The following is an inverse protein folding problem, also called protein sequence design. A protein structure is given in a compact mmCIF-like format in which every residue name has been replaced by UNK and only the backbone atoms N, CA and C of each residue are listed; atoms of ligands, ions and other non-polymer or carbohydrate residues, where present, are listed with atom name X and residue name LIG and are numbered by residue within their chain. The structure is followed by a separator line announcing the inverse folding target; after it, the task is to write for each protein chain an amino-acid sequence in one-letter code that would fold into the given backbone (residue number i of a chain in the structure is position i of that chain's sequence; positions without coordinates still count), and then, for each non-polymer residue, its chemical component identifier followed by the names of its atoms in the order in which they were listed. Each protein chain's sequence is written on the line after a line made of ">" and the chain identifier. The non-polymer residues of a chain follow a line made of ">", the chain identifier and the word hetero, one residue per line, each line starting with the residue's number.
data_IF_455723555710
#
_entry.id   IF_455723555710
#
_cell.length_a   1.000
_cell.length_b   1.000
_cell.length_c   1.000
_cell.angle_alpha   90.00
_cell.angle_beta   90.00
_cell.angle_gamma   90.00
#
_symmetry.space_group_name_H-M   'P 1'
#
loop_
_entity.id
_entity.type
_entity.pdbx_description
1 polymer ?
#
# COMPACT_ATOMS: atom_id res chain seq x y z
N UNK A 1 -4.05 -9.43 6.46
CA UNK A 1 -3.26 -10.61 6.08
C UNK A 1 -1.99 -10.21 6.43
N UNK A 2 -1.14 -9.01 6.16
CA UNK A 2 0.66 -8.96 6.89
C UNK A 2 1.07 -9.67 7.74
N UNK A 3 0.01 -8.74 8.61
CA UNK A 3 0.53 -8.79 10.49
C UNK A 3 0.44 -10.10 11.30
N UNK A 4 -1.48 -10.65 10.22
CA UNK A 4 -1.46 -12.39 10.68
C UNK A 4 -0.38 -13.16 10.64
N UNK A 5 0.41 -12.65 9.01
CA UNK A 5 1.69 -14.19 8.92
C UNK A 5 2.58 -13.70 9.26
N UNK A 6 2.72 -12.13 9.87
CA UNK A 6 3.85 -11.84 10.78
C UNK A 6 3.70 -12.28 12.06
N UNK A 7 2.43 -12.21 12.61
CA UNK A 7 2.21 -13.04 14.25
C UNK A 7 2.60 -14.65 13.86
N UNK A 8 2.11 -14.85 13.28
CA UNK A 8 2.13 -16.45 13.26
C UNK A 8 3.71 -17.04 12.69
N UNK A 9 4.68 -16.25 11.92
CA UNK A 9 5.94 -16.56 11.73
C UNK A 9 7.10 -16.31 12.28
N UNK A 10 6.87 -15.03 12.90
CA UNK A 10 7.64 -14.05 14.00
C UNK A 10 7.35 -13.94 15.62
N UNK A 11 6.27 -14.60 16.05
CA UNK A 11 5.58 -14.43 17.37
C UNK A 11 5.85 -12.98 17.87
N UNK A 12 5.60 -12.14 17.37
CA UNK A 12 5.17 -10.68 17.52
C UNK A 12 4.43 -9.94 16.67
N UNK A 13 3.76 -8.53 17.05
CA UNK A 13 3.40 -8.04 15.83
C UNK A 13 4.02 -7.32 15.42
N UNK A 14 4.39 -7.17 13.89
CA UNK A 14 5.12 -6.42 13.26
C UNK A 14 5.14 -4.98 13.22
N UNK A 15 3.96 -4.27 13.81
CA UNK A 15 3.32 -3.29 13.75
C UNK A 15 2.99 -2.47 15.20
N UNK A 16 3.16 -1.63 15.83
CA UNK A 16 2.58 -0.95 17.16
C UNK A 16 1.27 -1.06 16.96
N UNK A 17 0.68 -0.87 18.03
CA UNK A 17 -0.99 -0.46 17.91
C UNK A 17 -1.04 1.07 17.16
N UNK A 18 -0.70 1.69 18.39
CA UNK A 18 -0.50 3.35 17.35
C UNK A 18 -0.33 3.37 15.85
N UNK A 19 0.43 2.65 15.52
CA UNK A 19 0.62 2.75 14.00
C UNK A 19 -0.58 2.74 13.19
N UNK A 20 -0.88 1.17 14.04
CA UNK A 20 -2.53 0.53 13.12
C UNK A 20 -3.61 1.58 13.30
N UNK A 21 -3.38 2.33 14.39
CA UNK A 21 -4.57 3.66 14.30
C UNK A 21 -4.70 4.20 13.26
N UNK A 22 -3.01 5.00 13.12
CA UNK A 22 -3.00 5.97 12.41
C UNK A 22 -3.28 5.51 10.90
N UNK A 23 -2.54 4.43 10.36
CA UNK A 23 -2.79 3.74 9.52
C UNK A 23 -4.34 3.56 9.09
N UNK A 24 -5.04 2.96 9.93
CA UNK A 24 -6.74 3.45 9.66
C UNK A 24 -7.19 4.21 8.86
N UNK A 25 -7.03 5.32 10.10
CA UNK A 25 -7.44 6.93 9.95
C UNK A 25 -6.82 7.18 8.34
N UNK A 26 -5.37 7.35 8.17
CA UNK A 26 -5.16 7.72 6.94
C UNK A 26 -5.80 7.18 5.78
N UNK A 27 -5.93 5.46 6.15
CA UNK A 27 -6.04 4.83 4.55
C UNK A 27 -8.00 5.02 4.13
N UNK A 28 -8.64 5.09 5.37
CA UNK A 28 -10.30 5.71 5.40
C UNK A 28 -10.44 7.13 4.79
N UNK A 29 -9.62 8.16 4.79
CA UNK A 29 -9.29 9.48 3.92
C UNK A 29 -9.29 9.12 3.03
N UNK A 30 -7.83 8.56 2.66
CA UNK A 30 -7.54 8.04 1.28
C UNK A 30 -9.30 7.42 0.66
N UNK A 31 -9.47 6.13 1.15
CA UNK A 31 -10.75 5.77 0.35
C UNK A 31 -12.00 6.44 0.54
N UNK A 32 -12.04 7.24 0.93
CA UNK A 32 -13.27 8.77 0.96
C UNK A 32 -13.35 9.37 -0.48
N UNK A 33 -12.36 10.10 -0.47
CA UNK A 33 -11.88 10.96 -1.60
C UNK A 33 -11.95 10.27 -2.96
N UNK A 34 -11.69 8.61 -2.61
CA UNK A 34 -11.91 8.04 -4.30
C UNK A 34 -13.54 7.74 -5.15
N UNK A 35 -14.08 8.64 -3.96
CA UNK A 35 -15.90 8.52 -4.34
C UNK A 35 -15.73 9.68 -5.29
N UNK A 36 -15.04 11.11 -5.00
CA UNK A 36 -14.95 11.89 -5.75
C UNK A 36 -13.98 12.15 -6.77
N UNK A 37 -13.30 11.08 -7.21
CA UNK A 37 -12.73 11.52 -8.68
C UNK A 37 -13.38 11.02 -9.81
N UNK A 38 -13.03 11.61 -10.60
CA UNK A 38 -13.40 11.60 -12.19
C UNK A 38 -13.47 9.95 -12.38
N UNK A 39 -14.18 9.24 -12.64
CA UNK A 39 -14.70 8.02 -13.27
C UNK A 39 -15.12 8.19 -14.43
N UNK A 40 -14.51 7.73 -15.90
CA UNK A 40 -15.21 7.68 -17.28
C UNK A 40 -16.81 6.90 -17.00
N UNK A 41 -18.21 8.02 -17.29
CA UNK A 41 -18.81 6.91 -16.89
C UNK A 41 -19.24 6.59 -17.91
N UNK A 42 -19.65 5.20 -18.02
CA UNK A 42 -20.16 4.24 -19.04
C UNK A 42 -21.73 4.20 -19.73
N UNK A 43 -22.40 4.75 -20.33
CA UNK A 43 -23.78 4.78 -21.06
C UNK A 43 -24.16 3.23 -20.56
N UNK A 44 -23.47 1.99 -20.84
CA UNK A 44 -24.21 0.69 -21.01
C UNK A 44 -24.06 0.34 -19.50
N UNK A 45 -24.78 -0.27 -18.97
CA UNK A 45 -24.76 -0.58 -17.35
C UNK A 45 -23.46 -2.09 -17.87
N UNK A 46 -22.83 -2.65 -16.55
CA UNK A 46 -21.91 -3.05 -16.89
C UNK A 46 -22.04 -4.34 -16.07
N UNK A 47 -22.07 -5.57 -16.39
CA UNK A 47 -22.53 -6.14 -15.91
C UNK A 47 -21.34 -7.39 -14.92
N UNK A 48 -21.47 -6.72 -13.69
CA UNK A 48 -20.66 -7.15 -12.36
C UNK A 48 -20.20 -8.15 -12.78
N UNK A 49 -18.93 -9.06 -12.79
CA UNK A 49 -18.89 -10.41 -12.41
C UNK A 49 -18.12 -10.56 -11.05
N UNK A 50 -18.89 -10.80 -9.66
CA UNK A 50 -18.15 -10.39 -8.95
C UNK A 50 -17.20 -11.62 -8.56
N UNK A 51 -17.10 -12.92 -9.29
CA UNK A 51 -16.38 -13.85 -9.14
C UNK A 51 -14.71 -13.49 -10.03
N UNK A 52 -15.05 -12.79 -11.03
CA UNK A 52 -13.76 -11.96 -11.10
C UNK A 52 -13.14 -10.78 -10.39
N UNK A 53 -14.23 -9.90 -9.80
CA UNK A 53 -13.52 -8.78 -8.82
C UNK A 53 -13.02 -9.49 -7.64
N UNK A 54 -13.65 -10.54 -7.32
CA UNK A 54 -12.57 -10.95 -6.26
C UNK A 54 -11.12 -11.75 -6.61
N UNK A 55 -11.24 -12.23 -7.91
CA UNK A 55 -9.99 -13.10 -8.51
C UNK A 55 -9.54 -12.26 -8.31
N UNK A 56 -9.61 -10.48 -8.61
CA UNK A 56 -8.24 -9.58 -9.20
C UNK A 56 -8.07 -9.38 -7.75
N UNK A 57 -8.72 -8.96 -6.96
CA UNK A 57 -8.93 -8.42 -5.09
C UNK A 57 -8.03 -9.53 -4.23
N UNK A 58 -7.72 -10.52 -4.44
CA UNK A 58 -7.10 -11.42 -4.02
C UNK A 58 -5.99 -11.85 -4.50
N UNK A 59 -5.76 -11.54 -5.57
CA UNK A 59 -4.31 -11.71 -6.71
C UNK A 59 -3.39 -10.31 -6.15
N UNK A 60 -4.37 -9.50 -5.90
CA UNK A 60 -3.42 -8.04 -5.60
C UNK A 60 -3.23 -8.07 -4.14
N UNK A 61 -4.10 -8.75 -3.37
CA UNK A 61 -3.97 -8.20 -1.91
C UNK A 61 -2.62 -9.59 -1.67
N UNK A 62 -2.53 -10.83 -2.22
CA UNK A 62 -1.48 -11.67 -2.09
C UNK A 62 -0.04 -11.12 -2.59
N UNK A 63 -0.29 -10.72 -3.73
CA UNK A 63 0.97 -10.29 -4.09
C UNK A 63 1.57 -9.03 -3.37
N UNK A 64 0.92 -8.15 -2.51
CA UNK A 64 1.24 -7.34 -1.78
C UNK A 64 1.97 -7.82 -0.36
N UNK A 65 1.00 -8.86 0.35
CA UNK A 65 1.00 -9.71 1.20
C UNK A 65 2.53 -10.84 1.28
N UNK A 66 2.62 -11.09 0.26
CA UNK A 66 4.41 -11.69 -0.24
C UNK A 66 5.34 -10.92 -0.18
N UNK A 67 5.44 -9.91 -1.16
CA UNK A 67 6.36 -8.98 -1.06
C UNK A 67 6.68 -8.24 0.42
N UNK A 68 5.30 -7.90 0.92
CA UNK A 68 5.55 -7.34 2.61
C UNK A 68 6.18 -8.44 3.29
N UNK A 69 5.92 -9.39 3.47
CA UNK A 69 6.47 -10.61 4.13
C UNK A 69 7.76 -11.10 4.05
N UNK A 70 8.25 -10.69 2.70
CA UNK A 70 9.63 -10.95 2.22
C UNK A 70 10.39 -9.76 3.16
N UNK A 71 10.13 -8.63 2.87
CA UNK A 71 10.71 -7.35 3.07
C UNK A 71 10.72 -8.18 5.30
N UNK A 72 9.41 -7.79 5.50
CA UNK A 72 10.01 -8.25 7.70
C UNK A 72 10.78 -8.88 7.32
N UNK A 73 10.59 -10.21 6.96
CA UNK A 73 11.55 -11.29 6.99
C UNK A 73 12.94 -11.16 6.48
N UNK A 74 13.39 -10.18 5.83
CA UNK A 74 14.70 -9.63 5.75
C UNK A 74 15.12 -8.83 6.56
N UNK A 75 14.13 -7.73 6.88
CA UNK A 75 14.49 -6.93 8.17
C UNK A 75 15.20 -7.89 9.18
N UNK A 76 14.44 -8.97 9.93
CA UNK A 76 14.34 -9.50 10.89
C UNK A 76 16.00 -10.61 10.76
N UNK A 77 16.33 -11.20 9.69
CA UNK A 77 17.45 -12.02 9.33
C UNK A 77 18.69 -10.29 9.48
N UNK A 78 18.46 -9.61 9.52
CA UNK A 78 19.37 -8.19 9.08
C UNK A 78 19.57 -7.92 10.29
N UNK A 79 18.68 -8.29 11.95
CA UNK A 79 18.89 -8.25 13.03
C UNK A 79 18.46 -6.69 13.62
N UNK A 80 17.95 -6.23 12.82
CA UNK A 80 17.17 -4.60 12.96
C UNK A 80 16.14 -4.82 14.42
N UNK A 81 15.74 -3.60 14.88
CA UNK A 81 15.60 -3.61 16.48
C UNK A 81 13.77 -3.75 15.69
N UNK A 82 12.89 -4.09 16.86
CA UNK A 82 11.52 -4.82 16.65
C UNK A 82 10.77 -3.09 16.38
N UNK A 83 11.29 -2.37 16.92
CA UNK A 83 10.76 -1.03 16.62
C UNK A 83 11.21 -0.24 15.39
N UNK A 84 12.24 -0.29 14.85
CA UNK A 84 12.12 0.03 13.71
C UNK A 84 11.40 -0.66 12.36
N UNK A 85 11.40 -1.94 12.87
CA UNK A 85 10.55 -2.69 11.37
C UNK A 85 8.95 -2.01 11.66
N UNK A 86 8.58 -2.07 12.80
CA UNK A 86 7.08 -1.61 13.04
C UNK A 86 7.37 -0.17 12.25
N UNK A 87 8.15 0.42 11.79
CA UNK A 87 7.68 1.81 11.59
C UNK A 87 7.73 1.47 9.53
N UNK A 88 8.80 0.87 10.10
CA UNK A 88 9.19 0.60 8.17
C UNK A 88 7.79 -0.46 7.64
N UNK A 89 7.65 -0.89 8.58
CA UNK A 89 5.76 -2.19 7.79
C UNK A 89 4.61 -1.52 7.86
N UNK A 90 4.87 -0.04 8.96
CA UNK A 90 3.67 1.25 8.73
C UNK A 90 3.77 2.47 7.37
N UNK A 91 5.11 2.98 7.32
CA UNK A 91 5.04 3.42 5.68
C UNK A 91 5.15 2.19 4.68
N UNK A 92 5.62 1.12 4.81
CA UNK A 92 5.43 0.31 3.37
C UNK A 92 4.06 -0.07 3.43
N UNK A 93 2.94 -0.46 4.13
CA UNK A 93 1.56 -0.56 4.29
C UNK A 93 0.57 1.09 3.82
N UNK A 94 1.11 1.91 4.01
CA UNK A 94 0.59 3.05 3.87
C UNK A 94 0.86 3.33 2.25
N UNK A 95 2.12 3.39 1.84
CA UNK A 95 2.45 3.33 -0.02
C UNK A 95 2.47 2.18 -0.34
N UNK A 96 1.87 0.97 0.12
CA UNK A 96 0.93 -0.19 -0.43
C UNK A 96 -0.13 0.32 -0.36
N UNK A 97 -0.99 1.01 0.01
CA UNK A 97 -2.25 1.00 0.22
C UNK A 97 -2.68 2.34 -0.93
N UNK A 98 -1.77 3.22 -1.23
CA UNK A 98 -1.68 4.59 -2.13
C UNK A 98 -1.62 3.79 -3.32
N UNK A 99 -0.58 3.52 -3.65
CA UNK A 99 -0.07 2.49 -5.01
C UNK A 99 -1.14 1.27 -5.49
N UNK A 100 -2.20 0.69 -4.58
CA UNK A 100 -2.95 -0.21 -5.02
C UNK A 100 -4.28 0.73 -5.50
N UNK A 101 -4.64 1.67 -5.16
CA UNK A 101 -5.37 3.00 -5.31
C UNK A 101 -5.39 3.76 -7.10
N UNK A 102 -4.02 3.33 -6.79
CA UNK A 102 -3.44 3.97 -8.68
C UNK A 102 -3.38 3.18 -9.36
N UNK A 103 -2.67 1.70 -9.30
CA UNK A 103 -3.42 0.74 -10.09
C UNK A 103 -4.54 0.14 -10.43
N UNK A 104 -5.68 -0.21 -9.63
CA UNK A 104 -7.27 -0.42 -9.82
C UNK A 104 -7.96 0.82 -10.24
N UNK A 105 -7.25 2.10 -10.25
CA UNK A 105 -8.21 2.53 -11.14
C UNK A 105 -7.91 3.04 -12.47
N UNK A 106 -6.75 2.62 -13.02
CA UNK A 106 -6.61 2.55 -14.88
C UNK A 106 -7.05 1.49 -15.06
N UNK A 107 -7.23 1.15 -16.88
CA UNK A 107 -6.91 0.41 -17.63
C UNK A 107 -5.52 0.20 -17.71
N UNK A 108 -5.11 1.64 -17.82
CA UNK A 108 -3.57 1.33 -18.40
C UNK A 108 -2.62 1.68 -17.42
N UNK A 109 -1.39 1.46 -17.40
CA UNK A 109 -0.34 1.68 -16.54
C UNK A 109 -0.45 2.95 -15.63
N UNK A 110 -0.26 2.82 -14.68
CA UNK A 110 -0.63 3.61 -13.56
C UNK A 110 0.50 5.01 -13.62
N UNK A 111 1.20 5.02 -14.43
CA UNK A 111 2.29 6.04 -14.75
C UNK A 111 1.45 7.25 -16.00
N UNK A 112 0.33 6.26 -16.71
CA UNK A 112 0.38 6.76 -17.67
C UNK A 112 -1.36 7.99 -17.42
N UNK A 113 -1.67 7.62 -16.35
CA UNK A 113 -3.28 8.38 -16.15
C UNK A 113 -2.54 8.85 -14.93
N UNK A 114 -3.44 10.28 -14.97
CA UNK A 114 -3.08 11.31 -13.92
C UNK A 114 -4.17 11.09 -12.94
N UNK A 115 -4.30 11.25 -11.62
CA UNK A 115 -5.47 10.94 -10.73
C UNK A 115 -6.40 12.48 -10.88
N UNK A 116 -7.21 12.66 -10.37
CA UNK A 116 -7.91 13.48 -10.04
C UNK A 116 -7.14 14.72 -9.23
N UNK A 117 -6.97 15.90 -9.66
CA UNK A 117 -6.20 17.26 -8.46
C UNK A 117 -6.91 17.03 -6.94
N UNK A 118 -7.59 16.62 -6.74
CA UNK A 118 -8.40 16.32 -5.26
C UNK A 118 -7.77 15.03 -4.66
N UNK A 119 -7.75 13.78 -5.73
CA UNK A 119 -7.20 12.68 -5.08
C UNK A 119 -5.74 12.72 -5.01
N UNK A 120 -5.07 13.37 -5.92
CA UNK A 120 -3.48 13.33 -6.19
C UNK A 120 -3.09 14.52 -4.65
N UNK A 121 -3.29 15.56 -4.32
CA UNK A 121 -3.49 16.20 -3.38
C UNK A 121 -3.48 15.23 -2.01
N UNK A 122 -4.67 14.64 -2.06
CA UNK A 122 -4.93 13.82 -0.42
C UNK A 122 -3.83 12.95 -0.35
N UNK A 123 -3.18 12.04 -1.68
CA UNK A 123 -2.46 11.08 -1.27
C UNK A 123 -0.88 11.88 -1.29
N UNK A 124 -0.64 13.06 -1.76
CA UNK A 124 0.48 13.59 -1.78
C UNK A 124 1.04 13.81 -0.14
N UNK A 125 -0.39 14.29 0.49
CA UNK A 125 -0.74 15.10 1.80
C UNK A 125 -0.42 13.74 2.69
N UNK A 126 -1.12 12.88 2.38
CA UNK A 126 -0.41 11.31 3.11
C UNK A 126 0.69 10.75 3.35
N UNK A 127 0.94 10.77 2.27
CA UNK A 127 3.15 10.40 2.10
C UNK A 127 3.56 11.34 2.77
N UNK A 128 3.44 12.55 2.75
CA UNK A 128 3.97 13.53 3.58
C UNK A 128 3.63 13.40 4.53
N UNK A 129 2.75 13.19 5.70
CA UNK A 129 2.33 13.34 6.86
C UNK A 129 3.04 11.87 7.45
N UNK A 130 3.00 10.86 6.76
CA UNK A 130 3.68 9.74 6.90
C UNK A 130 4.93 10.09 7.13
N UNK A 131 5.58 10.44 6.30
CA UNK A 131 7.36 10.80 6.11
C UNK A 131 7.59 11.51 7.40
N UNK A 132 6.99 12.69 7.87
CA UNK A 132 7.16 13.51 8.88
C UNK A 132 7.03 12.58 10.13
N UNK A 133 5.62 11.54 10.34
CA UNK A 133 5.67 10.61 11.38
C UNK A 133 6.68 9.79 11.66
N UNK A 134 7.53 9.65 10.94
CA UNK A 134 8.49 8.12 10.80
C UNK A 134 9.94 8.88 11.01
N UNK A 135 9.98 9.91 11.24
CA UNK A 135 11.16 10.91 11.11
C UNK A 135 11.43 11.25 12.26
N UNK A 136 10.04 11.98 12.64
CA UNK A 136 9.78 12.99 13.89
C UNK A 136 9.92 11.64 14.86
N UNK A 137 9.56 10.73 14.38
CA UNK A 137 9.39 9.18 15.68
C UNK A 137 7.58 9.64 16.80
N UNK A 138 6.86 10.20 15.93
CA UNK A 138 5.66 10.81 16.84
C UNK A 138 4.51 9.28 16.65
N UNK A 139 4.30 9.23 17.85
CA UNK A 139 3.69 8.00 17.71
C UNK A 139 4.03 6.49 17.81
N UNK A 140 5.60 6.49 16.76
CA UNK A 140 6.35 5.17 16.77
C UNK A 140 7.64 5.42 16.69
N UNK A 141 8.52 4.56 16.45
CA UNK A 141 10.09 5.01 16.67
C UNK A 141 10.64 5.22 15.11
N UNK A 142 11.42 6.03 15.62
CA UNK A 142 11.90 6.97 14.38
C UNK A 142 13.19 6.51 14.16
N UNK A 143 12.78 6.64 12.69
CA UNK A 143 13.76 5.76 11.78
C UNK A 143 14.25 6.85 10.86
N UNK A 144 15.69 5.79 10.58
CA UNK A 144 16.79 7.08 9.89
C UNK A 144 16.69 7.52 8.42
N UNK A 145 16.39 8.41 7.91
CA UNK A 145 16.57 8.59 6.40
C UNK A 145 16.58 7.52 5.52
N UNK A 146 17.72 6.80 5.16
CA UNK A 146 18.03 5.98 4.68
C UNK A 146 17.14 4.60 4.83
N UNK A 147 16.83 4.05 6.07
CA UNK A 147 15.52 3.37 6.23
C UNK A 147 14.75 3.47 5.58
N UNK A 148 14.05 5.03 5.57
CA UNK A 148 12.80 5.34 4.76
C UNK A 148 13.17 5.05 3.39
N UNK A 149 13.78 5.15 2.99
CA UNK A 149 14.31 5.12 1.06
C UNK A 149 14.36 4.12 1.27
N UNK A 150 14.42 2.51 1.24
CA UNK A 150 14.97 1.36 1.22
C UNK A 150 13.11 0.79 1.28
N UNK A 151 12.73 1.34 2.29
CA UNK A 151 11.19 1.49 2.37
C UNK A 151 10.44 1.74 0.73
N UNK A 152 10.98 2.85 0.70
CA UNK A 152 9.85 3.61 -0.23
C UNK A 152 10.63 2.68 -1.75
N UNK A 153 11.93 2.64 -1.86
CA UNK A 153 12.32 1.40 -3.02
C UNK A 153 11.47 0.38 -2.93
N UNK A 154 11.39 -0.43 -1.91
CA UNK A 154 10.87 -1.56 -1.80
C UNK A 154 9.17 -1.40 -2.19
N UNK A 155 8.64 -0.68 -1.87
CA UNK A 155 7.12 -0.30 -2.33
C UNK A 155 6.90 0.41 -3.96
N UNK A 156 7.57 0.83 -3.97
CA UNK A 156 8.33 1.37 -5.83
C UNK A 156 8.29 0.15 -6.64
N UNK A 157 9.27 -1.09 -6.13
CA UNK A 157 9.65 -1.95 -7.05
C UNK A 157 8.23 -2.86 -6.72
N UNK A 158 7.78 -2.58 -5.91
CA UNK A 158 6.72 -3.97 -5.62
C UNK A 158 5.84 -3.27 -6.44
N UNK A 159 5.13 -2.27 -6.45
CA UNK A 159 4.05 -1.34 -7.74
C UNK A 159 4.27 -1.70 -8.80
N UNK A 160 5.71 -1.68 -9.45
CA UNK A 160 5.96 -2.16 -10.67
C UNK A 160 5.41 -3.23 -11.13
N UNK A 161 5.78 -4.35 -10.37
CA UNK A 161 5.91 -5.62 -9.93
C UNK A 161 4.76 -6.24 -10.60
N UNK A 162 3.78 -5.86 -9.31
CA UNK A 162 2.43 -5.83 -9.14
C UNK A 162 1.60 -5.10 -10.49
N UNK A 163 1.88 -4.34 -10.78
CA UNK A 163 0.83 -3.97 -12.21
C UNK A 163 1.07 -4.42 -13.61
N UNK A 164 2.60 -5.09 -13.77
CA UNK A 164 3.32 -5.57 -15.00
C UNK A 164 2.09 -7.05 -15.00
N UNK A 165 1.85 -7.55 -13.43
CA UNK A 165 1.29 -9.27 -13.32
C UNK A 165 -0.21 -8.89 -13.18
N UNK A 166 -0.81 -7.50 -13.10
CA UNK A 166 -2.50 -7.13 -13.31
C UNK A 166 -2.97 -7.10 -14.94
N UNK A 167 -2.04 -6.07 -15.83
CA UNK A 167 -2.32 -5.57 -16.37
C UNK A 167 -2.78 -6.49 -17.40
N UNK A 168 -2.35 -8.18 -17.66
CA UNK A 168 -2.49 -9.15 -19.08
C UNK A 168 -3.84 -9.69 -18.23
N UNK A 169 -4.21 -9.28 -17.28
CA UNK A 169 -5.25 -9.70 -16.46
C UNK A 169 -6.86 -8.56 -16.45
N UNK A 170 -6.55 -7.66 -16.75
CA UNK A 170 -7.09 -6.84 -16.94
C UNK A 170 -7.63 -6.39 -18.30
N UNK A 171 -6.51 -6.66 -19.40
CA UNK A 171 -6.76 -6.78 -20.35
C UNK A 171 -7.30 -7.98 -21.49
N UNK A 172 -7.51 -8.90 -20.62
CA UNK A 172 -8.77 -9.59 -21.11
C UNK A 172 -10.21 -9.13 -21.02
N UNK A 173 -10.52 -8.09 -21.33
CA UNK A 173 -11.97 -8.07 -21.41
C UNK A 173 -12.27 -7.84 -22.51
#
# INVERSE_FOLDING_TARGET
>A
MLLTFGYLFFNYIPMALNAMVIYTVMNNMVTMMIGTDRTHITYKPENWNMARLAKIAFSLAAGWTIIGFTFVSYLNLHGWSHNSISTMVYVYLVLSAMLIVLITRTRKYFWQDYPSKLVGIVQITDVALTFILALCGLAMAQISWQNLLITVVVALVAAVIIDLIYQPVMKNR
#
